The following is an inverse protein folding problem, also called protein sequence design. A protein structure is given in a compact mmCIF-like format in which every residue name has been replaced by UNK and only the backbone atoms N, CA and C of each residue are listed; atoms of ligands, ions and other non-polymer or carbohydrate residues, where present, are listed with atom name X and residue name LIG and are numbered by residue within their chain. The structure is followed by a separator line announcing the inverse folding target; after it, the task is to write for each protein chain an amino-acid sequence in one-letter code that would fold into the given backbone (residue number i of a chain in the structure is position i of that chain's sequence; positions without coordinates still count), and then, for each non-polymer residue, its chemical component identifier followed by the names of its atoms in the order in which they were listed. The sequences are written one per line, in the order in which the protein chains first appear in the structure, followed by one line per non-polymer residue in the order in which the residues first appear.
data_IF_020907013847
#
_entry.id   IF_020907013847
#
_cell.length_a   1.000
_cell.length_b   1.000
_cell.length_c   1.000
_cell.angle_alpha   90.00
_cell.angle_beta   90.00
_cell.angle_gamma   90.00
#
_symmetry.space_group_name_H-M   'P 1'
#
loop_
_entity.id
_entity.type
_entity.pdbx_description
1 polymer ?
#
# COMPACT_ATOMS: atom_id res chain seq x y z
N UNK A 1 2.29 -4.66 9.59
CA UNK A 1 2.42 -4.14 8.23
C UNK A 1 1.23 -3.60 7.70
N UNK A 2 -0.08 -3.79 7.40
CA UNK A 2 -1.40 -3.82 6.68
C UNK A 2 -2.20 -2.41 7.15
N UNK A 3 -1.72 -2.11 8.18
CA UNK A 3 -2.73 -0.46 8.53
C UNK A 3 -1.37 0.38 8.35
N UNK A 4 -0.38 0.57 7.89
CA UNK A 4 0.14 1.89 7.96
C UNK A 4 -0.54 1.97 6.21
N UNK A 5 -0.66 0.50 5.33
CA UNK A 5 -1.33 0.94 3.99
C UNK A 5 -2.63 1.22 4.25
N UNK A 6 -3.25 0.29 4.85
CA UNK A 6 -4.97 0.42 4.46
C UNK A 6 -5.43 1.93 5.40
N UNK A 7 -5.03 1.79 6.52
CA UNK A 7 -5.26 3.42 7.14
C UNK A 7 -4.35 4.74 6.99
N UNK A 8 -3.44 4.68 6.21
CA UNK A 8 -2.16 5.31 6.06
C UNK A 8 -1.96 5.12 4.45
N UNK A 9 -1.12 5.17 4.07
CA UNK A 9 -0.53 5.18 2.73
C UNK A 9 -1.56 5.10 1.39
N UNK A 10 -2.30 3.80 1.76
CA UNK A 10 -3.24 3.64 0.49
C UNK A 10 -3.96 4.17 0.49
N UNK A 11 -4.65 5.32 1.31
CA UNK A 11 -5.53 6.09 1.15
C UNK A 11 -5.77 6.96 0.05
N UNK A 12 -4.50 7.73 -0.04
CA UNK A 12 -4.40 8.92 -0.96
C UNK A 12 -3.96 7.78 -2.20
N UNK A 13 -3.34 6.59 -2.54
CA UNK A 13 -2.86 5.87 -3.44
C UNK A 13 -4.45 5.17 -4.42
N UNK A 14 -5.66 5.51 -3.35
CA UNK A 14 -6.94 5.10 -3.91
C UNK A 14 -7.32 6.22 -5.30
N UNK A 15 -6.59 7.23 -5.09
CA UNK A 15 -6.61 8.53 -6.09
C UNK A 15 -5.50 8.98 -6.99
N UNK A 16 -4.31 8.91 -6.31
CA UNK A 16 -2.98 9.17 -7.00
C UNK A 16 -2.35 8.40 -7.52
N UNK A 17 -0.96 8.09 -8.13
CA UNK A 17 -0.15 7.93 -8.36
C UNK A 17 1.02 8.09 -7.97
N UNK A 18 1.76 6.97 -7.35
CA UNK A 18 3.14 7.74 -5.62
C UNK A 18 4.07 8.49 -6.99
N UNK A 19 3.69 8.66 -7.76
CA UNK A 19 5.08 10.42 -8.77
C UNK A 19 4.03 11.18 -8.25
N UNK A 20 2.65 11.39 -8.51
CA UNK A 20 1.47 12.61 -8.64
C UNK A 20 1.66 12.93 -7.45
N UNK A 21 1.77 11.77 -6.39
CA UNK A 21 1.73 11.80 -4.97
C UNK A 21 3.37 12.66 -4.16
N UNK A 22 4.20 12.21 -5.26
CA UNK A 22 5.33 13.07 -4.39
C UNK A 22 5.39 14.67 -5.29
N UNK A 23 5.07 14.82 -6.33
CA UNK A 23 5.02 16.01 -6.97
C UNK A 23 3.95 16.79 -6.29
N UNK A 24 2.68 16.55 -5.22
CA UNK A 24 1.78 17.23 -4.76
C UNK A 24 2.68 17.24 -3.49
N UNK A 25 3.19 16.82 -2.46
CA UNK A 25 3.76 16.45 -1.19
C UNK A 25 4.96 17.56 -1.43
N UNK A 26 5.10 18.39 -2.55
CA UNK A 26 6.09 19.46 -2.35
C UNK A 26 5.85 20.46 -3.74
N UNK A 27 6.35 21.48 -3.28
CA UNK A 27 6.16 22.53 -5.13
C UNK A 27 6.90 21.87 -6.34
N UNK A 28 5.97 20.62 -6.41
CA UNK A 28 6.54 20.08 -7.53
C UNK A 28 8.22 18.60 -7.43
N UNK A 29 7.82 18.00 -8.42
CA UNK A 29 8.95 16.58 -8.33
C UNK A 29 10.27 17.12 -8.09
N UNK A 30 10.32 18.63 -8.44
CA UNK A 30 12.33 18.86 -8.62
C UNK A 30 12.46 19.27 -7.04
N UNK A 31 11.70 20.12 -6.63
CA UNK A 31 11.82 20.64 -4.46
C UNK A 31 11.37 19.22 -3.97
N UNK A 32 10.82 18.27 -4.46
CA UNK A 32 10.72 16.80 -3.78
C UNK A 32 11.93 15.82 -3.34
N UNK A 33 12.44 15.78 -5.14
CA UNK A 33 14.07 15.34 -4.75
C UNK A 33 15.10 16.29 -4.45
N UNK A 34 14.75 17.54 -4.62
CA UNK A 34 15.71 18.50 -3.70
C UNK A 34 16.16 18.11 -1.82
N UNK A 35 14.72 18.69 -1.34
CA UNK A 35 14.44 18.08 -0.18
C UNK A 35 14.37 16.26 0.52
N UNK A 36 14.28 15.65 -0.51
CA UNK A 36 13.77 14.04 0.11
C UNK A 36 14.89 12.99 -0.43
N UNK A 37 15.35 13.29 -1.69
CA UNK A 37 16.46 12.48 -2.19
C UNK A 37 17.53 11.69 -1.94
N UNK A 38 18.07 12.28 -0.86
CA UNK A 38 19.40 12.07 -0.12
C UNK A 38 18.80 11.00 0.70
N UNK A 39 17.49 10.87 1.45
CA UNK A 39 16.79 10.31 2.47
C UNK A 39 16.09 8.65 1.41
N UNK A 40 15.53 9.21 0.34
CA UNK A 40 15.17 7.85 -0.19
C UNK A 40 16.90 6.94 -0.72
N UNK A 41 17.86 7.54 -1.02
CA UNK A 41 18.79 6.94 -1.22
C UNK A 41 19.47 5.88 0.22
N UNK A 42 19.42 6.97 1.18
CA UNK A 42 19.84 5.97 2.23
C UNK A 42 19.44 5.08 2.57
N UNK A 43 17.37 5.03 2.37
CA UNK A 43 16.74 4.11 2.60
C UNK A 43 17.02 2.85 1.98
N UNK A 44 17.03 3.36 0.71
CA UNK A 44 16.86 1.95 -0.23
C UNK A 44 18.02 1.52 -0.53
N UNK A 45 18.98 1.87 -0.55
CA UNK A 45 20.37 1.18 -0.34
C UNK A 45 20.34 0.29 1.54
N UNK A 46 19.85 0.59 2.19
CA UNK A 46 19.70 -0.66 3.57
C UNK A 46 18.53 -1.55 3.09
N UNK A 47 18.29 -1.76 2.47
CA UNK A 47 17.04 -2.70 1.88
C UNK A 47 18.08 -4.05 1.89
N UNK A 48 17.56 -5.25 2.55
CA UNK A 48 18.29 -6.37 3.02
C UNK A 48 18.36 -7.33 1.48
N UNK A 49 18.48 -8.09 0.51
CA UNK A 49 18.63 -8.99 0.06
C UNK A 49 17.21 -9.52 -0.53
N UNK A 50 17.12 -10.20 -1.81
CA UNK A 50 15.75 -10.47 -2.54
C UNK A 50 15.14 -11.47 -1.26
N UNK A 51 14.15 -11.31 -0.63
CA UNK A 51 13.80 -12.42 -0.13
C UNK A 51 13.27 -14.18 -0.92
N UNK A 52 13.69 -15.07 -0.30
CA UNK A 52 13.20 -16.38 -0.64
C UNK A 52 11.67 -16.60 -0.78
N UNK A 53 10.74 -15.68 -0.06
CA UNK A 53 9.24 -16.01 -0.28
C UNK A 53 9.08 -17.29 0.83
N UNK A 54 9.83 -17.86 1.02
CA UNK A 54 9.73 -19.44 2.36
C UNK A 54 10.21 -19.49 3.35
N UNK A 55 9.67 -20.73 4.34
CA UNK A 55 10.41 -21.08 5.56
C UNK A 55 9.65 -19.94 6.72
N UNK A 56 10.54 -19.90 7.91
CA UNK A 56 9.99 -19.34 8.81
C UNK A 56 9.35 -17.83 9.10
N UNK A 57 9.56 -17.47 7.91
CA UNK A 57 9.17 -15.61 7.60
C UNK A 57 8.00 -15.78 6.60
N UNK A 58 7.88 -17.02 6.30
CA UNK A 58 6.14 -17.11 5.51
C UNK A 58 5.67 -18.02 6.38
N UNK A 59 6.07 -18.80 7.20
CA UNK A 59 5.19 -19.62 8.29
C UNK A 59 4.47 -18.44 9.22
N UNK A 60 5.21 -17.75 9.97
CA UNK A 60 4.72 -16.54 10.51
C UNK A 60 3.94 -15.78 9.87
N UNK A 61 3.92 -14.99 8.69
CA UNK A 61 3.42 -14.05 7.95
C UNK A 61 1.92 -15.01 7.97
N UNK A 62 1.85 -16.15 7.29
CA UNK A 62 0.33 -17.34 6.90
C UNK A 62 -0.06 -17.48 8.56
N UNK A 63 0.53 -17.53 9.37
CA UNK A 63 -0.50 -17.49 11.04
C UNK A 63 -0.85 -16.12 11.59
N UNK A 64 -0.31 -14.88 11.21
CA UNK A 64 -0.49 -13.96 11.70
C UNK A 64 -2.28 -13.63 10.67
N UNK A 65 -1.89 -13.87 9.61
CA UNK A 65 -2.77 -13.56 8.20
C UNK A 65 -4.28 -14.53 8.58
N UNK A 66 -3.84 -15.91 9.05
CA UNK A 66 -5.19 -16.76 9.38
C UNK A 66 -5.54 -16.36 10.69
N UNK A 67 -4.89 -15.92 11.69
CA UNK A 67 -5.79 -15.50 12.76
C UNK A 67 -6.51 -14.30 12.49
N UNK A 68 -5.93 -13.30 11.96
CA UNK A 68 -6.73 -12.33 11.33
C UNK A 68 -7.99 -12.76 10.16
N UNK A 69 -7.88 -13.58 9.33
CA UNK A 69 -8.45 -13.91 8.05
C UNK A 69 -8.91 -15.02 8.32
N UNK A 70 -9.52 -16.10 8.77
CA UNK A 70 -9.24 -17.32 8.80
C UNK A 70 -9.51 -17.97 7.59
N UNK A 71 -9.20 -19.13 6.64
CA UNK A 71 -9.12 -20.11 5.26
C UNK A 71 -10.83 -19.82 4.88
N UNK A 72 -11.50 -20.66 6.20
CA UNK A 72 -12.91 -20.72 5.57
C UNK A 72 -13.71 -19.41 5.31
N UNK A 73 -13.11 -18.69 5.51
CA UNK A 73 -13.80 -17.34 5.86
C UNK A 73 -13.43 -16.32 4.15
N UNK A 74 -12.39 -16.95 3.49
CA UNK A 74 -12.20 -16.07 2.55
C UNK A 74 -12.96 -15.77 1.39
N UNK A 75 -13.99 -16.62 1.31
CA UNK A 75 -15.21 -16.04 0.34
C UNK A 75 -15.88 -15.04 0.80
N UNK A 76 -16.23 -14.57 2.54
CA UNK A 76 -16.68 -13.62 3.25
C UNK A 76 -16.06 -12.47 3.14
N UNK A 77 -14.59 -12.30 3.11
CA UNK A 77 -13.63 -11.24 2.69
C UNK A 77 -13.56 -10.77 1.80
N UNK A 78 -13.47 -11.87 0.54
CA UNK A 78 -13.55 -11.42 -0.70
C UNK A 78 -14.62 -10.44 -1.03
N UNK A 79 -16.10 -10.76 -0.85
CA UNK A 79 -17.15 -10.17 -0.85
C UNK A 79 -16.79 -8.73 -0.17
N UNK A 80 -16.54 -8.80 1.10
CA UNK A 80 -16.48 -7.56 1.68
C UNK A 80 -15.46 -6.03 0.86
N UNK A 81 -14.01 -7.08 0.69
CA UNK A 81 -13.73 -6.24 -0.42
C UNK A 81 -13.84 -5.39 -1.55
N UNK A 82 -14.87 -6.37 -2.11
CA UNK A 82 -15.38 -6.42 -3.66
C UNK A 82 -16.55 -5.30 -3.39
N UNK A 83 -17.50 -5.51 -2.59
CA UNK A 83 -18.50 -4.32 -2.53
C UNK A 83 -17.76 -2.95 -2.00
N UNK A 84 -16.22 -2.87 -1.44
CA UNK A 84 -15.67 -1.69 -0.91
C UNK A 84 -15.07 -1.14 -2.22
N UNK A 85 -14.20 -2.17 -3.00
CA UNK A 85 -13.96 -1.51 -4.45
C UNK A 85 -14.90 -1.21 -5.44
N UNK A 86 -16.41 -1.42 -5.51
CA UNK A 86 -17.35 -1.15 -6.41
C UNK A 86 -17.72 0.01 -5.55
N UNK A 87 -17.75 0.59 -4.63
CA UNK A 87 -18.26 1.76 -3.68
C UNK A 87 -17.38 2.67 -4.08
N UNK A 88 -15.49 2.71 -4.13
CA UNK A 88 -14.39 3.43 -4.55
C UNK A 88 -14.81 3.94 -5.76
N UNK A 89 -14.91 2.36 -6.95
CA UNK A 89 -14.86 3.41 -8.22
C UNK A 89 -15.86 3.77 -8.52
N UNK A 90 -17.12 3.96 -7.85
CA UNK A 90 -18.27 4.92 -7.92
C UNK A 90 -18.03 6.40 -7.36
N UNK A 91 -17.13 6.44 -6.22
CA UNK A 91 -16.71 7.91 -5.90
C UNK A 91 -15.60 7.90 -6.67
N UNK A 92 -14.94 7.85 -7.45
CA UNK A 92 -14.06 7.73 -8.36
C UNK A 92 -14.39 8.57 -9.51
N UNK A 93 -15.27 8.02 -10.06
CA UNK A 93 -16.02 8.62 -10.87
C UNK A 93 -16.55 9.84 -10.63
N UNK A 94 -17.06 9.97 -9.75
CA UNK A 94 -17.77 11.41 -9.35
C UNK A 94 -16.73 12.52 -8.93
N UNK A 95 -15.54 11.48 -8.08
CA UNK A 95 -14.42 12.60 -7.89
C UNK A 95 -13.28 13.27 -9.63
N UNK A 96 -13.34 12.39 -10.36
CA UNK A 96 -12.99 12.76 -11.55
C UNK A 96 -14.00 13.61 -12.30
N UNK A 97 -13.77 14.80 -12.81
CA UNK A 97 -14.28 15.75 -13.94
C UNK A 97 -14.31 14.86 -15.54
#
# INVERSE_FOLDING_TARGET
MDRVMSDGLGMRYAFLGPLETAHLNAEGMLEQCQKYAKGYVRVTQSFGPVPSYDGATLDKVNKELVEKIPVEDLPKWRKWRDMHLAALAKLKKEAWI
#
